data_IF_617417281137
#
_entry.id   IF_617417281137
#
_cell.length_a   1.000
_cell.length_b   1.000
_cell.length_c   1.000
_cell.angle_alpha   90.00
_cell.angle_beta   90.00
_cell.angle_gamma   90.00
#
_symmetry.space_group_name_H-M   'P 1'
#
loop_
_entity.id
_entity.type
_entity.pdbx_description
1 polymer ?
#
# COMPACT_ATOMS: atom_id res chain seq x y z
N UNK A 1 4.14 4.96 -16.15
CA UNK A 1 3.50 4.97 -15.23
C UNK A 1 2.03 4.06 -15.32
N UNK A 2 1.74 3.03 -14.91
CA UNK A 2 0.83 2.23 -14.83
C UNK A 2 0.17 2.26 -13.47
N UNK A 3 -1.54 2.05 -13.53
CA UNK A 3 -2.12 2.14 -12.08
C UNK A 3 -2.45 0.73 -11.48
N UNK A 4 -2.10 0.47 -10.61
CA UNK A 4 -2.32 -0.92 -10.21
C UNK A 4 -3.22 -0.13 -8.76
N UNK A 5 -4.30 -1.08 -8.96
CA UNK A 5 -5.87 -0.68 -7.87
C UNK A 5 -5.65 -1.68 -7.29
N UNK A 6 -5.51 -1.66 -5.55
CA UNK A 6 -5.76 -2.44 -4.98
C UNK A 6 -6.96 -1.91 -4.20
N UNK A 7 -8.00 -3.29 -4.36
CA UNK A 7 -9.32 -2.65 -3.77
C UNK A 7 -9.61 -3.81 -2.40
N UNK A 8 -9.96 -2.28 -1.53
CA UNK A 8 -9.85 -3.43 -0.28
C UNK A 8 -11.32 -3.48 0.34
N UNK A 9 -13.00 -3.56 -0.82
CA UNK A 9 -13.65 -4.07 -0.23
C UNK A 9 -14.09 -5.15 0.73
N UNK A 10 -13.47 -6.09 0.80
CA UNK A 10 -13.51 -7.79 1.84
C UNK A 10 -12.07 -7.56 2.60
N UNK A 11 -11.82 -6.22 3.07
CA UNK A 11 -10.47 -6.51 4.18
C UNK A 11 -11.17 -6.66 5.55
N UNK A 12 -10.98 -7.06 6.10
CA UNK A 12 -11.16 -7.23 7.65
C UNK A 12 -9.70 -6.92 8.82
N UNK A 13 -8.91 -7.42 8.10
CA UNK A 13 -7.71 -6.95 8.84
C UNK A 13 -6.41 -6.48 8.20
N UNK A 14 -5.42 -5.72 8.88
CA UNK A 14 -4.29 -5.16 8.45
C UNK A 14 -3.50 -6.06 7.66
N UNK A 15 -3.49 -7.85 8.37
CA UNK A 15 -2.92 -8.74 7.34
C UNK A 15 -3.88 -9.00 6.08
N UNK A 16 -5.19 -9.31 5.65
CA UNK A 16 -5.54 -9.00 4.89
C UNK A 16 -4.95 -7.95 3.85
N UNK A 17 -5.12 -6.55 4.25
CA UNK A 17 -5.12 -5.59 3.55
C UNK A 17 -3.45 -5.40 3.17
N UNK A 18 -2.31 -6.07 3.66
CA UNK A 18 -1.42 -6.17 3.39
C UNK A 18 -0.90 -7.27 2.67
N UNK A 19 -1.69 -8.54 2.59
CA UNK A 19 -1.99 -9.42 1.19
C UNK A 19 -2.27 -8.83 0.01
N UNK A 20 -3.29 -8.33 0.26
CA UNK A 20 -4.38 -7.62 -0.91
C UNK A 20 -3.29 -6.85 -1.79
N UNK A 21 -2.43 -5.61 -1.13
CA UNK A 21 -1.41 -5.16 -1.49
C UNK A 21 -0.72 -6.01 -2.28
N UNK A 22 0.35 -6.75 -1.58
CA UNK A 22 1.28 -8.00 -1.95
C UNK A 22 0.57 -8.83 -3.58
N UNK A 23 -0.74 -9.08 -3.08
CA UNK A 23 -1.09 -10.07 -4.68
C UNK A 23 -1.71 -8.91 -5.82
N UNK A 24 -1.49 -7.77 -5.72
CA UNK A 24 -2.06 -6.52 -6.73
C UNK A 24 -0.74 -5.80 -6.87
N UNK A 25 0.08 -5.78 -6.59
CA UNK A 25 1.54 -4.70 -6.70
C UNK A 25 2.70 -5.89 -7.19
N UNK A 26 2.84 -7.28 -6.89
CA UNK A 26 3.66 -8.03 -6.94
C UNK A 26 5.30 -7.95 -6.66
N UNK A 27 5.63 -7.29 -5.73
CA UNK A 27 6.81 -6.08 -6.32
C UNK A 27 7.48 -7.38 -5.58
N UNK A 28 9.11 -7.18 -6.29
CA UNK A 28 9.96 -8.27 -6.20
C UNK A 28 10.33 -7.92 -4.75
N UNK A 29 10.97 -9.01 -4.22
CA UNK A 29 11.13 -9.18 -2.67
C UNK A 29 9.72 -9.36 -1.47
N UNK A 30 8.88 -9.72 -2.04
CA UNK A 30 7.23 -9.63 -1.42
C UNK A 30 7.57 -10.62 0.20
N UNK A 31 8.39 -11.69 -0.29
CA UNK A 31 8.51 -12.16 1.20
C UNK A 31 9.98 -11.61 2.24
N UNK A 32 10.40 -10.17 1.64
CA UNK A 32 10.81 -9.49 3.04
C UNK A 32 9.86 -8.45 3.48
N UNK A 33 8.64 -8.35 2.81
CA UNK A 33 7.92 -7.43 3.15
C UNK A 33 7.34 -7.12 4.78
N UNK A 34 7.92 -6.32 5.40
CA UNK A 34 7.04 -6.49 6.53
C UNK A 34 5.67 -6.09 6.91
N UNK A 35 5.01 -6.03 5.82
CA UNK A 35 3.57 -6.16 6.44
C UNK A 35 2.56 -5.19 7.30
N UNK A 36 3.36 -3.70 7.45
CA UNK A 36 2.74 -2.85 7.81
C UNK A 36 2.87 -1.38 7.27
N UNK A 37 2.77 -0.31 7.83
CA UNK A 37 3.36 1.27 7.58
C UNK A 37 4.37 1.38 7.43
N UNK A 38 4.88 1.21 8.29
CA UNK A 38 6.53 1.64 8.54
C UNK A 38 7.46 0.85 7.05
N UNK A 39 7.49 -0.55 6.70
CA UNK A 39 7.82 -0.94 5.70
C UNK A 39 6.94 -0.60 4.11
N UNK A 40 5.67 -0.34 4.49
CA UNK A 40 4.88 0.25 3.46
C UNK A 40 5.90 1.79 2.97
N UNK A 41 6.04 2.78 3.66
CA UNK A 41 7.12 3.88 3.85
C UNK A 41 8.18 3.41 2.58
N UNK A 42 9.39 2.29 3.69
CA UNK A 42 10.19 2.50 3.24
C UNK A 42 10.15 1.64 1.46
N UNK A 43 9.33 1.13 1.44
CA UNK A 43 8.69 0.50 0.03
C UNK A 43 8.12 1.06 -1.04
N UNK A 44 7.40 2.53 -0.45
CA UNK A 44 6.91 3.54 -1.57
C UNK A 44 7.96 4.66 -1.57
N UNK A 45 8.82 5.26 -0.97
CA UNK A 45 9.78 6.16 -0.60
C UNK A 45 11.29 5.44 -1.00
N UNK A 46 11.40 4.39 0.02
CA UNK A 46 12.89 4.54 0.17
C UNK A 46 13.26 3.06 -1.29
N UNK A 47 12.34 2.22 -2.12
CA UNK A 47 12.25 1.47 -3.12
C UNK A 47 12.61 0.18 -2.20
N UNK A 48 12.22 0.28 -1.01
CA UNK A 48 12.76 -0.85 -0.24
C UNK A 48 11.77 -2.29 -0.32
N UNK A 49 11.83 -3.33 0.35
CA UNK A 49 10.84 -4.38 0.16
C UNK A 49 9.81 -4.37 -0.36
N UNK A 50 8.75 -4.96 -1.23
CA UNK A 50 7.78 -4.54 -1.32
C UNK A 50 7.18 -3.56 -2.18
N UNK A 51 8.44 -2.52 -2.52
CA UNK A 51 8.27 -1.42 -3.99
C UNK A 51 7.49 -2.05 -4.80
N UNK A 52 6.73 -1.14 -5.56
CA UNK A 52 5.79 -1.58 -6.69
C UNK A 52 5.75 -1.08 -8.05
N UNK A 53 7.58 -0.85 -7.92
CA UNK A 53 8.26 -0.35 -9.39
C UNK A 53 7.78 1.12 -9.79
N UNK A 54 7.54 1.17 -11.07
CA UNK A 54 7.42 2.57 -11.17
C UNK A 54 6.04 2.73 -11.97
N UNK A 55 5.44 2.58 -10.59
CA UNK A 55 3.43 2.62 -10.71
C UNK A 55 3.11 3.59 -9.72
N UNK A 56 2.26 3.81 -9.97
CA UNK A 56 0.65 4.57 -9.06
C UNK A 56 -0.36 3.26 -8.17
N UNK A 57 -0.17 3.59 -7.02
CA UNK A 57 -1.05 2.66 -6.38
C UNK A 57 -2.32 3.87 -5.90
N UNK A 58 -3.21 2.76 -6.25
CA UNK A 58 -4.87 3.60 -6.02
C UNK A 58 -5.46 2.67 -4.82
N UNK A 59 -6.28 2.69 -3.73
CA UNK A 59 -6.53 1.96 -2.76
C UNK A 59 -7.89 2.34 -2.73
N UNK A 60 -8.76 1.86 -3.27
CA UNK A 60 -10.01 2.13 -3.28
C UNK A 60 -11.09 1.20 -2.27
N UNK A 61 -12.44 1.45 -2.15
CA UNK A 61 -13.14 1.11 -1.02
C UNK A 61 -12.95 1.24 0.56
N UNK A 62 -11.90 2.07 1.12
CA UNK A 62 -10.66 1.79 2.02
C UNK A 62 -11.96 2.34 3.02
N UNK A 63 -12.71 2.87 3.14
CA UNK A 63 -13.65 3.69 3.94
C UNK A 63 -14.05 2.62 5.64
N UNK A 64 -13.97 1.54 5.11
CA UNK A 64 -14.17 0.25 6.30
C UNK A 64 -12.98 -0.28 7.05
N UNK A 65 -12.22 0.24 6.91
CA UNK A 65 -10.34 -0.44 7.19
C UNK A 65 -10.31 0.29 8.96
N UNK A 66 -9.62 -0.35 9.82
CA UNK A 66 -9.60 -0.30 10.92
C UNK A 66 -9.13 1.63 10.72
N UNK A 67 -8.93 2.22 12.13
CA UNK A 67 -9.06 3.76 11.74
C UNK A 67 -7.62 3.76 11.49
N UNK A 68 -6.92 3.36 12.69
CA UNK A 68 -5.20 3.75 12.61
C UNK A 68 -4.83 3.41 10.94
N UNK A 69 -4.85 2.25 10.26
CA UNK A 69 -3.80 1.85 9.54
C UNK A 69 -4.87 2.69 8.25
N UNK A 70 -6.22 2.98 7.99
CA UNK A 70 -6.63 4.20 7.15
C UNK A 70 -5.62 5.81 7.53
N UNK A 71 -5.79 5.92 8.85
CA UNK A 71 -4.76 7.58 8.94
C UNK A 71 -3.84 7.18 8.16
N UNK A 72 -2.93 6.54 9.04
CA UNK A 72 -1.08 6.33 8.09
C UNK A 72 -1.71 6.20 6.81
N UNK A 73 -2.27 5.36 5.88
CA UNK A 73 -1.64 5.11 4.88
C UNK A 73 -1.98 6.35 4.21
N UNK A 74 -3.22 7.08 4.47
CA UNK A 74 -3.34 8.46 3.66
C UNK A 74 -2.61 9.44 4.86
N UNK A 75 -1.89 9.66 5.34
CA UNK A 75 -0.33 10.31 5.65
C UNK A 75 0.65 10.25 4.94
N UNK A 76 0.89 8.75 4.66
CA UNK A 76 1.50 8.05 3.60
C UNK A 76 1.20 8.85 2.30
N UNK A 77 0.33 8.92 1.71
CA UNK A 77 -0.40 9.38 0.14
C UNK A 77 0.33 10.85 0.46
N UNK A 78 -0.26 11.07 1.46
CA UNK A 78 -0.22 12.98 1.38
C UNK A 78 1.79 12.97 1.47
N UNK A 79 2.48 12.25 2.00
CA UNK A 79 4.20 12.03 2.16
C UNK A 79 4.76 11.90 1.31
N UNK A 80 4.63 11.01 0.73
CA UNK A 80 5.30 10.11 -0.52
C UNK A 80 5.72 10.73 -1.60
N UNK A 81 6.52 10.99 -2.15
CA UNK A 81 7.24 11.78 -3.43
C UNK A 81 7.83 11.07 -4.66
N UNK A 82 7.97 9.91 -4.37
CA UNK A 82 8.62 8.75 -5.11
C UNK A 82 7.39 8.18 -5.46
N UNK A 83 6.65 7.86 -5.08
CA UNK A 83 5.28 6.60 -5.31
C UNK A 83 4.08 7.69 -5.31
N UNK A 84 3.47 7.60 -6.30
CA UNK A 84 1.98 8.30 -6.73
C UNK A 84 0.96 7.45 -6.12
N UNK A 85 0.31 8.10 -4.68
CA UNK A 85 -0.64 7.12 -4.09
C UNK A 85 -1.96 8.12 -4.00
N UNK A 86 -3.10 7.37 -4.10
CA UNK A 86 -4.37 8.18 -3.75
C UNK A 86 -4.84 6.64 -2.70
N UNK A 87 -6.18 7.36 -1.88
CA UNK A 87 -6.72 6.76 -1.07
C UNK A 87 -8.25 6.99 -1.52
N UNK A 88 -9.29 6.12 -1.57
CA UNK A 88 -10.82 6.67 -1.66
C UNK A 88 -11.80 5.87 -0.86
#
# INVERSE_FOLDING_TARGET
>A
MHTIVIDCTDVRSAEEFWQRYLDAAKPEGAAFFGRNLNAFWDAVEGAGPGWPGDARLAFTNTTHLEPALLEGLRSIAHEATHTRIDVT
#
